data_IF_350571231796
#
_entry.id   IF_350571231796
#
_cell.length_a   1.000
_cell.length_b   1.000
_cell.length_c   1.000
_cell.angle_alpha   90.00
_cell.angle_beta   90.00
_cell.angle_gamma   90.00
#
_symmetry.space_group_name_H-M   'P 1'
#
loop_
_entity.id
_entity.type
_entity.pdbx_description
1 polymer ?
#
# COMPACT_ATOMS: atom_id res chain seq x y z
N UNK A 1 -13.49 -12.07 -4.09
CA UNK A 1 -13.83 -12.85 -2.84
C UNK A 1 -13.44 -12.17 -1.28
N UNK A 2 -14.45 -12.38 -0.85
CA UNK A 2 -14.54 -11.76 0.46
C UNK A 2 -13.52 -12.75 1.37
N UNK A 3 -12.69 -11.96 2.28
CA UNK A 3 -11.45 -12.01 3.12
C UNK A 3 -11.76 -11.66 4.30
N UNK A 4 -12.18 -12.08 5.45
CA UNK A 4 -11.77 -11.81 6.88
C UNK A 4 -10.86 -11.92 7.68
N UNK A 5 -10.05 -10.77 8.05
CA UNK A 5 -8.97 -10.84 9.20
C UNK A 5 -9.20 -10.71 10.56
N UNK A 6 -8.55 -11.32 11.70
CA UNK A 6 -9.14 -10.95 13.06
C UNK A 6 -7.68 -10.43 13.25
N UNK A 7 -7.63 -9.64 14.70
CA UNK A 7 -6.33 -8.74 15.40
C UNK A 7 -5.50 -9.48 15.73
N UNK A 8 -5.56 -10.91 16.11
CA UNK A 8 -4.65 -12.21 16.18
C UNK A 8 -4.15 -12.29 15.44
N UNK A 9 -4.88 -12.74 14.02
CA UNK A 9 -4.42 -13.21 12.26
C UNK A 9 -3.30 -12.08 12.37
N UNK A 10 -3.28 -10.80 11.92
CA UNK A 10 -2.50 -9.78 11.45
C UNK A 10 -2.95 -8.34 12.04
N UNK A 11 -2.49 -8.13 13.04
CA UNK A 11 -2.83 -7.09 13.86
C UNK A 11 -2.87 -5.52 12.82
N UNK A 12 -1.60 -5.42 12.17
CA UNK A 12 -1.17 -4.12 11.68
C UNK A 12 -2.41 -4.14 10.37
N UNK A 13 -2.81 -4.97 9.92
CA UNK A 13 -4.14 -5.22 8.67
C UNK A 13 -5.14 -4.80 9.35
N UNK A 14 -5.69 -5.19 10.48
CA UNK A 14 -6.75 -5.06 11.30
C UNK A 14 -6.91 -3.53 11.69
N UNK A 15 -5.92 -3.03 12.10
CA UNK A 15 -6.01 -1.38 12.64
C UNK A 15 -5.85 -0.90 11.97
N UNK A 16 -5.43 -1.48 10.42
CA UNK A 16 -5.07 -0.36 9.00
C UNK A 16 -6.85 -0.50 8.56
N UNK A 17 -7.73 -1.29 8.80
CA UNK A 17 -9.18 -1.55 8.19
C UNK A 17 -9.72 -1.09 9.22
N UNK A 18 -9.68 -0.70 10.55
CA UNK A 18 -10.56 -0.33 11.73
C UNK A 18 -10.32 1.15 11.57
N UNK A 19 -8.99 1.93 11.09
CA UNK A 19 -8.83 3.17 11.44
C UNK A 19 -9.66 3.62 10.14
N UNK A 20 -9.17 2.91 8.71
CA UNK A 20 -9.84 3.38 7.77
C UNK A 20 -11.44 3.56 7.90
N UNK A 21 -12.44 2.31 8.96
CA UNK A 21 -13.37 2.60 9.08
C UNK A 21 -13.91 3.93 9.97
N UNK A 22 -13.14 4.14 10.80
CA UNK A 22 -13.42 5.39 11.58
C UNK A 22 -12.94 7.02 10.74
N UNK A 23 -12.73 6.43 9.82
CA UNK A 23 -12.46 8.06 8.78
C UNK A 23 -13.69 7.27 7.71
N UNK A 24 -14.33 6.78 7.16
CA UNK A 24 -15.23 6.04 5.90
C UNK A 24 -16.37 5.80 5.81
N UNK A 25 -16.27 5.37 7.20
CA UNK A 25 -17.78 4.46 7.72
C UNK A 25 -17.41 2.95 7.09
N UNK A 26 -16.45 2.93 6.41
CA UNK A 26 -16.56 1.58 5.30
C UNK A 26 -15.53 0.49 5.75
N UNK A 27 -15.51 -0.44 6.66
CA UNK A 27 -14.35 -1.71 6.76
C UNK A 27 -13.95 -2.59 6.07
N UNK A 28 -13.60 -1.89 4.97
CA UNK A 28 -13.45 -3.06 3.39
C UNK A 28 -12.22 -2.26 2.96
N UNK A 29 -11.34 -2.54 2.40
CA UNK A 29 -10.26 -2.57 1.73
C UNK A 29 -10.28 -3.35 0.39
N UNK A 30 -9.68 -2.73 -0.91
CA UNK A 30 -9.35 -4.04 -1.37
C UNK A 30 -8.08 -4.54 -1.49
N UNK A 31 -7.99 -6.06 -1.48
CA UNK A 31 -6.42 -6.18 -1.73
C UNK A 31 -6.33 -7.32 -2.73
N UNK A 32 -4.80 -6.68 -3.31
CA UNK A 32 -4.60 -6.98 -4.83
C UNK A 32 -3.46 -8.09 -4.68
N UNK A 33 -2.77 -8.50 -5.62
CA UNK A 33 -0.84 -8.87 -6.13
C UNK A 33 -0.66 -7.41 -5.95
N UNK A 34 0.80 -7.66 -5.36
CA UNK A 34 1.53 -6.50 -5.70
C UNK A 34 2.69 -6.85 -6.40
N UNK A 35 2.46 -6.44 -8.05
CA UNK A 35 3.30 -6.35 -8.89
C UNK A 35 2.67 -5.62 -10.20
N UNK A 36 3.30 -5.36 -10.85
CA UNK A 36 2.93 -4.68 -12.45
C UNK A 36 2.60 -5.99 -13.45
N UNK A 37 2.21 -5.39 -14.45
CA UNK A 37 1.63 -6.36 -15.15
C UNK A 37 3.02 -7.12 -16.51
N UNK A 38 3.25 -8.55 -15.95
CA UNK A 38 3.89 -9.22 -16.62
C UNK A 38 5.32 -9.53 -15.30
N UNK A 39 5.21 -8.93 -14.42
CA UNK A 39 6.45 -8.88 -13.69
C UNK A 39 5.99 -9.75 -12.36
N UNK A 40 6.79 -10.28 -11.53
CA UNK A 40 6.69 -11.63 -10.62
C UNK A 40 6.32 -10.63 -9.30
N UNK A 41 5.68 -11.35 -8.58
CA UNK A 41 5.08 -11.13 -7.06
C UNK A 41 6.92 -9.71 -6.41
N UNK A 42 6.05 -8.96 -5.77
CA UNK A 42 7.58 -8.56 -4.85
C UNK A 42 7.90 -9.47 -3.61
N UNK A 43 9.14 -9.47 -3.78
CA UNK A 43 9.51 -9.92 -2.07
C UNK A 43 10.64 -9.59 -1.77
N UNK A 44 11.39 -8.33 -1.85
CA UNK A 44 12.13 -7.48 -0.94
C UNK A 44 11.81 -5.97 -1.43
N UNK A 45 12.27 -5.40 -0.52
CA UNK A 45 12.04 -3.86 -0.31
C UNK A 45 12.30 -3.24 -1.69
N UNK A 46 13.38 -3.52 -2.42
CA UNK A 46 14.35 -3.32 -3.18
C UNK A 46 13.09 -3.84 -4.22
N UNK A 47 12.40 -4.67 -4.93
CA UNK A 47 11.34 -4.85 -5.17
C UNK A 47 10.15 -3.95 -5.29
N UNK A 48 9.65 -3.88 -3.75
CA UNK A 48 8.72 -3.16 -3.85
C UNK A 48 9.19 -1.67 -4.02
N UNK A 49 9.93 -1.08 -3.77
CA UNK A 49 10.39 0.77 -3.99
C UNK A 49 10.64 0.56 -5.85
N UNK A 50 10.95 -0.22 -6.46
CA UNK A 50 11.17 -0.63 -7.80
C UNK A 50 9.77 -0.15 -8.99
N UNK A 51 8.82 -1.27 -8.02
CA UNK A 51 7.13 -2.01 -8.49
C UNK A 51 6.54 0.05 -8.09
N UNK A 52 6.65 0.58 -7.02
CA UNK A 52 6.35 1.60 -6.88
C UNK A 52 6.76 2.85 -7.56
N UNK A 53 8.23 3.18 -7.88
CA UNK A 53 8.45 4.21 -8.71
C UNK A 53 8.08 4.22 -10.04
N UNK A 54 7.92 2.84 -10.62
CA UNK A 54 7.57 2.01 -12.57
C UNK A 54 5.39 2.14 -12.27
N UNK A 55 5.53 1.99 -11.35
CA UNK A 55 3.27 2.19 -11.10
C UNK A 55 3.20 3.74 -10.88
N UNK A 56 1.25 3.55 -11.06
CA UNK A 56 0.50 4.50 -10.48
C UNK A 56 0.49 4.38 -8.81
N UNK A 57 1.04 3.56 -8.11
CA UNK A 57 1.22 3.66 -6.74
C UNK A 57 1.81 4.80 -5.81
N UNK A 58 1.20 5.47 -4.98
CA UNK A 58 1.67 6.84 -4.72
C UNK A 58 2.51 6.78 -3.22
N UNK A 59 2.10 5.61 -2.39
CA UNK A 59 2.70 5.51 -1.24
C UNK A 59 3.08 4.06 -0.92
N UNK A 60 4.60 3.66 0.04
CA UNK A 60 4.76 2.68 0.73
C UNK A 60 4.44 2.29 1.86
N UNK A 61 3.81 1.48 2.69
CA UNK A 61 3.63 1.46 3.94
C UNK A 61 4.73 0.53 4.80
N UNK A 62 5.23 0.07 5.56
CA UNK A 62 6.15 -0.70 6.16
C UNK A 62 5.88 -0.53 8.00
N UNK A 63 4.76 -1.32 8.37
CA UNK A 63 5.16 -1.53 9.48
C UNK A 63 5.84 -1.19 10.71
N UNK A 64 6.09 -0.66 11.82
CA UNK A 64 7.04 -0.05 12.41
C UNK A 64 7.55 -1.27 13.08
N UNK A 65 7.04 -2.53 13.53
CA UNK A 65 7.10 -3.32 14.50
C UNK A 65 7.94 -4.58 12.96
N UNK A 66 8.46 -4.31 11.82
CA UNK A 66 9.54 -4.93 10.94
C UNK A 66 10.83 -4.09 11.18
N UNK A 67 11.33 -5.02 11.12
CA UNK A 67 13.32 -4.98 11.11
C UNK A 67 13.37 -4.79 9.80
N UNK A 68 12.87 -4.03 9.03
CA UNK A 68 13.57 -3.54 7.70
C UNK A 68 14.33 -2.56 7.50
N UNK A 69 15.60 -1.88 6.63
CA UNK A 69 15.92 -0.82 6.39
C UNK A 69 15.64 -0.82 5.00
N UNK A 70 15.06 0.87 5.33
CA UNK A 70 14.47 1.28 3.98
C UNK A 70 15.22 1.98 2.97
N UNK A 71 15.67 1.54 1.91
CA UNK A 71 16.92 2.38 1.21
C UNK A 71 16.46 3.92 0.38
N UNK A 72 15.83 4.66 1.31
CA UNK A 72 15.25 5.93 0.92
C UNK A 72 15.80 6.66 0.03
N UNK A 73 17.12 6.67 -0.11
CA UNK A 73 17.65 6.90 -1.55
C UNK A 73 17.05 6.80 -3.10
N UNK A 74 16.65 5.58 -3.00
CA UNK A 74 16.55 4.83 -3.97
C UNK A 74 14.75 5.19 -4.45
N UNK A 75 13.86 5.90 -3.53
CA UNK A 75 12.47 6.03 -3.84
C UNK A 75 12.40 8.03 -4.53
N UNK A 76 11.72 7.77 -5.71
CA UNK A 76 11.53 8.84 -6.78
C UNK A 76 10.43 9.61 -6.18
N UNK A 77 10.34 10.70 -6.33
CA UNK A 77 9.46 11.44 -5.94
C UNK A 77 8.33 11.57 -7.11
N UNK A 78 6.95 11.42 -6.26
CA UNK A 78 6.31 11.31 -7.72
C UNK A 78 5.38 12.40 -7.45
N UNK A 79 5.18 13.21 -8.56
CA UNK A 79 4.32 14.81 -8.80
C UNK A 79 2.88 14.07 -8.68
N UNK A 80 2.25 14.54 -7.37
CA UNK A 80 0.75 14.54 -7.50
C UNK A 80 0.47 15.68 -8.71
N UNK A 81 0.16 15.29 -9.58
CA UNK A 81 -0.84 15.70 -10.52
C UNK A 81 -2.67 17.12 -9.73
N UNK A 82 -2.14 18.11 -10.07
CA UNK A 82 -3.60 18.81 -9.32
C UNK A 82 -4.40 17.64 -9.72
N UNK A 83 -5.24 17.50 -8.28
CA UNK A 83 -6.46 16.70 -9.15
C UNK A 83 -7.35 17.53 -9.63
N UNK A 84 -7.50 17.07 -10.86
CA UNK A 84 -8.42 17.79 -11.94
C UNK A 84 -9.57 17.94 -11.90
N UNK A 85 -10.21 19.00 -11.15
CA UNK A 85 -11.25 19.27 -10.40
C UNK A 85 -12.69 19.01 -11.80
N UNK A 86 -12.75 17.34 -11.35
CA UNK A 86 -13.65 16.84 -12.38
C UNK A 86 -14.80 17.71 -12.11
N UNK A 87 -15.06 18.77 -12.75
CA UNK A 87 -16.14 19.80 -13.02
C UNK A 87 -17.40 19.08 -13.08
N UNK A 88 -18.04 18.31 -12.52
CA UNK A 88 -19.20 17.59 -13.07
C UNK A 88 -20.06 17.05 -12.12
#
# INVERSE_FOLDING_TARGET
>A
RIQTVTREQNKNYYDLIERFYKVTEVPIIFNTSFNLGGDSLVETIYDAIDTCNRSEINYLYVPEDQDINIPYSMILPKEFGEDEDDGQ
#
